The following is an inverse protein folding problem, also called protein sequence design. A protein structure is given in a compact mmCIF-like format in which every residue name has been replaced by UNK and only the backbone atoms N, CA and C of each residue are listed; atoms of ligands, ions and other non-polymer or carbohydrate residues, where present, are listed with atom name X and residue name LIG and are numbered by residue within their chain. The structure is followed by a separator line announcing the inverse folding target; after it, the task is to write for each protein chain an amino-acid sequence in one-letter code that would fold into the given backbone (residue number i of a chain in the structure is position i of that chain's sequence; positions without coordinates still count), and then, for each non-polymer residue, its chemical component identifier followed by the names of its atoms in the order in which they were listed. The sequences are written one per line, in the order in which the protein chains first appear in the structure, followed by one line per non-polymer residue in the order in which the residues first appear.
data_IF_357714487360
#
_entry.id   IF_357714487360
#
_cell.length_a   1.000
_cell.length_b   1.000
_cell.length_c   1.000
_cell.angle_alpha   90.00
_cell.angle_beta   90.00
_cell.angle_gamma   90.00
#
_symmetry.space_group_name_H-M   'P 1'
#
loop_
_entity.id
_entity.type
_entity.pdbx_description
1 polymer ?
#
# COMPACT_ATOMS: atom_id res chain seq x y z
N UNK A 1 -25.05 64.89 -43.17
CA UNK A 1 -25.09 63.38 -42.97
C UNK A 1 -24.58 62.84 -42.26
N UNK A 2 -24.31 62.07 -41.26
CA UNK A 2 -23.33 61.70 -40.41
C UNK A 2 -22.98 60.14 -40.62
N UNK A 3 -21.58 60.03 -40.68
CA UNK A 3 -20.64 58.90 -41.06
C UNK A 3 -20.45 58.25 -39.86
N UNK A 4 -20.95 57.41 -39.00
CA UNK A 4 -20.74 56.60 -37.53
C UNK A 4 -19.27 55.46 -38.18
N UNK A 5 -18.36 55.36 -37.05
CA UNK A 5 -17.34 54.63 -37.56
C UNK A 5 -17.98 53.25 -36.34
N UNK A 6 -18.06 52.18 -36.96
CA UNK A 6 -17.71 51.07 -36.84
C UNK A 6 -16.64 50.55 -35.73
N UNK A 7 -16.42 50.99 -34.78
CA UNK A 7 -15.63 49.81 -33.62
C UNK A 7 -16.19 48.51 -33.34
N UNK A 8 -15.49 47.87 -33.75
CA UNK A 8 -15.23 46.39 -33.66
C UNK A 8 -14.63 46.08 -31.92
N UNK A 9 -14.81 45.74 -31.15
CA UNK A 9 -14.13 45.51 -30.32
C UNK A 9 -13.65 43.92 -29.95
N UNK A 10 -12.00 43.93 -30.28
CA UNK A 10 -11.50 42.34 -30.05
C UNK A 10 -12.13 41.36 -29.05
N UNK A 11 -12.79 40.44 -29.47
CA UNK A 11 -12.87 39.57 -28.17
C UNK A 11 -11.83 38.76 -27.26
N UNK A 12 -11.09 39.71 -26.42
CA UNK A 12 -10.44 38.67 -25.86
C UNK A 12 -10.87 37.22 -25.55
N UNK A 13 -10.21 35.96 -26.10
CA UNK A 13 -10.55 34.43 -26.16
C UNK A 13 -9.51 34.64 -24.69
N UNK A 14 -10.65 34.11 -23.37
CA UNK A 14 -9.82 33.57 -22.29
C UNK A 14 -9.07 32.37 -22.71
N UNK A 15 -7.86 32.69 -22.38
CA UNK A 15 -6.87 31.44 -22.02
C UNK A 15 -7.29 30.89 -20.98
N UNK A 16 -7.67 28.99 -21.13
CA UNK A 16 -8.01 28.33 -19.94
C UNK A 16 -6.65 28.07 -19.30
N UNK A 17 -6.10 28.56 -18.27
CA UNK A 17 -4.49 28.01 -17.73
C UNK A 17 -5.40 26.50 -17.11
N UNK A 18 -4.34 25.60 -17.68
CA UNK A 18 -4.20 24.43 -17.32
C UNK A 18 -4.77 24.29 -15.72
N UNK A 19 -5.49 23.36 -15.36
CA UNK A 19 -6.17 23.03 -14.26
C UNK A 19 -4.82 22.95 -13.25
N UNK A 20 -4.32 23.80 -12.06
CA UNK A 20 -3.45 22.99 -11.50
C UNK A 20 -3.87 22.36 -10.28
N UNK A 21 -3.24 20.90 -10.50
CA UNK A 21 -3.59 19.99 -9.78
C UNK A 21 -3.07 20.23 -8.19
N UNK A 22 -4.03 19.75 -7.23
CA UNK A 22 -3.73 20.17 -5.91
C UNK A 22 -2.52 19.72 -5.31
N UNK A 23 -1.75 20.69 -4.47
CA UNK A 23 -0.57 20.32 -4.09
C UNK A 23 0.01 18.40 -3.74
N UNK A 24 -1.56 18.65 -2.76
CA UNK A 24 -0.85 16.62 -2.60
C UNK A 24 -1.50 15.78 -3.49
N UNK A 25 -1.79 16.08 -4.77
CA UNK A 25 -2.16 14.83 -5.58
C UNK A 25 -0.87 14.73 -6.13
N UNK A 26 0.01 16.11 -6.37
CA UNK A 26 1.19 15.87 -7.01
C UNK A 26 1.82 15.64 -5.91
N UNK A 27 2.04 15.37 -4.69
CA UNK A 27 3.45 14.69 -4.00
C UNK A 27 2.59 13.22 -3.58
N UNK A 28 1.39 12.74 -3.96
CA UNK A 28 1.31 11.52 -4.63
C UNK A 28 1.62 10.73 -5.37
N UNK A 29 1.66 11.60 -6.35
CA UNK A 29 2.43 11.02 -7.71
C UNK A 29 3.41 10.71 -7.77
N UNK A 30 4.25 11.59 -7.05
CA UNK A 30 5.52 11.76 -6.89
C UNK A 30 6.25 10.58 -6.22
N UNK A 31 5.41 10.45 -5.00
CA UNK A 31 5.80 9.05 -4.36
C UNK A 31 5.41 7.86 -4.69
N UNK A 32 4.90 8.01 -5.47
CA UNK A 32 4.04 6.74 -6.45
C UNK A 32 5.12 6.63 -7.37
N UNK A 33 5.38 7.30 -8.83
CA UNK A 33 6.42 7.54 -9.71
C UNK A 33 7.72 7.03 -8.98
N UNK A 34 8.54 7.18 -7.22
CA UNK A 34 9.45 6.82 -7.18
C UNK A 34 9.52 5.31 -6.33
N UNK A 35 8.14 4.64 -5.95
CA UNK A 35 8.44 3.29 -5.83
C UNK A 35 8.09 2.74 -7.13
N UNK A 36 7.74 3.29 -8.13
CA UNK A 36 7.68 2.34 -9.43
C UNK A 36 9.13 2.34 -10.42
N UNK A 37 9.54 3.35 -10.24
CA UNK A 37 10.77 3.58 -10.94
C UNK A 37 12.17 3.18 -10.34
N UNK A 38 12.05 2.85 -8.91
CA UNK A 38 12.44 2.18 -8.25
C UNK A 38 12.60 0.57 -8.91
N UNK A 39 12.05 -0.20 -9.25
CA UNK A 39 12.22 -1.42 -10.30
C UNK A 39 12.31 -1.76 -11.64
N UNK A 40 13.15 -0.30 -12.00
CA UNK A 40 13.44 -0.23 -13.57
C UNK A 40 15.06 0.41 -13.55
N UNK A 41 15.57 0.93 -12.91
CA UNK A 41 16.83 1.01 -12.60
C UNK A 41 17.98 -0.04 -12.04
N UNK A 42 18.46 -0.98 -13.00
CA UNK A 42 19.07 -2.18 -12.67
C UNK A 42 20.53 -2.17 -11.91
N UNK A 43 21.07 -1.00 -10.97
CA UNK A 43 22.22 -0.53 -10.54
C UNK A 43 22.08 -0.99 -9.18
N UNK A 44 21.15 -0.55 -8.41
CA UNK A 44 20.90 -0.63 -6.89
C UNK A 44 19.80 -1.27 -6.60
N UNK A 45 20.05 -2.38 -5.82
CA UNK A 45 18.34 -2.87 -5.14
C UNK A 45 18.66 -2.51 -4.16
N UNK A 46 17.55 -1.30 -4.34
CA UNK A 46 17.07 -0.46 -2.87
C UNK A 46 16.57 -1.44 -1.74
N UNK A 47 17.28 -1.47 -0.34
CA UNK A 47 16.72 -2.02 0.46
C UNK A 47 15.07 -1.85 0.59
N UNK A 48 14.90 -3.25 0.86
CA UNK A 48 13.31 -3.09 1.76
C UNK A 48 12.54 -2.00 3.04
N UNK A 49 13.46 -1.77 3.33
CA UNK A 49 13.30 -0.89 4.06
C UNK A 49 13.15 0.91 3.45
N UNK A 50 13.77 1.17 2.91
CA UNK A 50 13.59 2.23 1.92
C UNK A 50 12.63 2.06 1.25
N UNK A 51 11.96 0.83 0.29
CA UNK A 51 10.83 0.54 -0.38
C UNK A 51 9.62 0.87 1.01
N UNK A 52 9.96 0.25 1.73
CA UNK A 52 8.50 0.75 2.97
C UNK A 52 8.56 2.29 3.42
N UNK A 53 10.04 2.95 3.56
CA UNK A 53 9.74 4.33 4.10
C UNK A 53 9.04 4.97 3.38
N UNK A 54 8.94 5.36 1.73
CA UNK A 54 8.77 5.51 0.90
C UNK A 54 7.02 4.99 0.70
N UNK A 55 6.85 4.00 0.63
CA UNK A 55 5.39 3.72 1.58
C UNK A 55 4.52 3.80 2.44
N UNK A 56 5.60 4.16 3.26
CA UNK A 56 4.94 5.21 4.43
C UNK A 56 4.51 6.74 3.79
N UNK A 57 5.50 7.06 3.53
CA UNK A 57 5.00 8.31 2.87
C UNK A 57 4.17 8.28 1.77
N UNK A 58 3.72 7.65 1.08
CA UNK A 58 2.59 7.20 0.30
C UNK A 58 1.23 7.30 1.00
N UNK A 59 1.20 6.63 2.10
CA UNK A 59 -0.15 6.89 2.98
C UNK A 59 0.16 8.02 4.07
N UNK A 60 0.96 8.43 3.99
CA UNK A 60 1.04 9.88 4.59
C UNK A 60 -0.10 10.76 4.15
N UNK A 61 0.12 10.79 2.85
CA UNK A 61 -0.09 11.98 1.87
C UNK A 61 -1.55 11.10 1.47
N UNK A 62 -2.03 10.25 1.50
CA UNK A 62 -3.50 9.58 1.61
C UNK A 62 -4.29 9.85 2.76
N UNK A 63 -3.59 9.77 3.69
CA UNK A 63 -4.46 10.24 4.91
C UNK A 63 -4.58 11.95 4.46
N UNK A 64 -3.74 12.95 4.53
CA UNK A 64 -4.13 14.14 4.14
C UNK A 64 -4.66 14.21 2.76
N UNK A 65 -5.12 13.45 1.95
CA UNK A 65 -5.71 13.50 1.11
C UNK A 65 -7.43 13.08 1.56
N UNK A 66 -7.57 11.94 2.51
CA UNK A 66 -8.94 11.57 3.33
C UNK A 66 -9.37 12.60 3.90
N UNK A 67 -8.53 13.91 4.51
CA UNK A 67 -9.37 14.69 5.23
C UNK A 67 -9.68 15.85 4.38
N UNK A 68 -9.80 15.79 2.85
CA UNK A 68 -10.10 16.67 2.27
C UNK A 68 -11.71 16.49 2.23
N UNK A 69 -12.82 17.35 2.43
CA UNK A 69 -13.85 17.60 2.03
C UNK A 69 -14.80 16.98 1.19
N UNK A 70 -14.20 17.24 0.07
CA UNK A 70 -14.85 17.13 -1.26
C UNK A 70 -14.33 15.13 -1.03
N UNK A 71 -13.33 14.85 -0.78
CA UNK A 71 -13.13 13.36 -0.76
C UNK A 71 -14.01 12.68 0.13
N UNK A 72 -13.64 13.02 1.19
CA UNK A 72 -14.97 12.45 2.18
C UNK A 72 -16.55 12.60 1.56
N UNK A 73 -16.65 13.80 1.16
CA UNK A 73 -18.20 13.57 0.34
C UNK A 73 -18.01 12.71 -0.50
N UNK A 74 -17.53 12.51 -1.58
CA UNK A 74 -17.16 11.64 -2.49
C UNK A 74 -17.33 10.26 -2.39
N UNK A 75 -16.66 9.92 -1.31
CA UNK A 75 -16.21 8.69 -0.52
C UNK A 75 -17.85 8.49 0.22
N UNK A 76 -18.28 8.88 0.94
CA UNK A 76 -20.03 8.56 1.76
C UNK A 76 -20.61 8.55 0.82
N UNK A 77 -20.72 8.88 -0.37
CA UNK A 77 -21.61 8.72 -1.41
C UNK A 77 -21.61 7.38 -2.24
N UNK A 78 -20.19 6.47 -2.13
CA UNK A 78 -19.92 5.51 -2.98
C UNK A 78 -19.96 4.68 -1.79
N UNK A 79 -20.86 3.25 -2.65
CA UNK A 79 -20.75 2.06 -2.03
C UNK A 79 -19.56 1.25 -1.52
N UNK A 80 -19.07 1.51 -2.13
CA UNK A 80 -17.37 0.99 -2.71
C UNK A 80 -15.99 0.81 -1.68
N UNK A 81 -16.17 1.57 -0.59
CA UNK A 81 -15.68 1.75 0.40
C UNK A 81 -15.19 0.72 1.31
N UNK A 82 -16.12 -0.44 1.19
CA UNK A 82 -16.02 -1.58 2.30
C UNK A 82 -15.47 -2.75 1.64
N UNK A 83 -15.43 -2.55 -0.02
CA UNK A 83 -14.31 -3.87 -1.06
C UNK A 83 -13.03 -3.07 -0.94
N UNK A 84 -12.55 -2.11 -1.20
CA UNK A 84 -11.35 -1.07 -0.91
C UNK A 84 -10.95 -1.62 0.28
N UNK A 85 -11.30 -1.59 1.09
CA UNK A 85 -10.82 -1.87 2.49
C UNK A 85 -10.75 -3.30 2.64
N UNK A 86 -11.27 -4.06 2.35
CA UNK A 86 -10.81 -5.66 2.40
C UNK A 86 -10.16 -6.30 2.28
N UNK A 87 -9.02 -5.59 1.14
CA UNK A 87 -7.85 -5.86 0.87
C UNK A 87 -6.66 -5.59 1.80
N UNK A 88 -6.48 -4.19 2.13
CA UNK A 88 -5.58 -3.39 3.45
C UNK A 88 -6.21 -4.02 4.98
N UNK A 89 -7.38 -4.73 5.32
CA UNK A 89 -7.55 -5.14 6.38
C UNK A 89 -7.33 -6.51 6.43
N UNK A 90 -7.11 -7.38 5.45
CA UNK A 90 -6.62 -8.99 5.26
C UNK A 90 -5.22 -8.53 5.62
N UNK A 91 -4.65 -7.69 5.03
CA UNK A 91 -3.24 -7.38 4.95
C UNK A 91 -2.86 -7.35 6.65
N UNK A 92 -3.48 -6.43 7.12
CA UNK A 92 -3.37 -5.91 8.58
C UNK A 92 -3.83 -6.91 9.83
N UNK A 93 -4.77 -7.63 9.41
CA UNK A 93 -4.77 -9.26 10.12
C UNK A 93 -3.57 -9.91 10.03
N UNK A 94 -3.05 -10.55 8.39
CA UNK A 94 -1.99 -11.22 8.45
C UNK A 94 -0.52 -10.77 9.05
N UNK A 95 -0.30 -9.27 9.29
CA UNK A 95 0.53 -8.93 9.71
C UNK A 95 0.71 -8.89 11.19
N UNK A 96 -0.94 -9.15 11.74
CA UNK A 96 -1.13 -9.43 13.41
C UNK A 96 -0.52 -10.85 13.79
N UNK A 97 -1.22 -11.58 12.88
CA UNK A 97 -0.46 -12.92 12.79
C UNK A 97 0.72 -13.40 12.93
N UNK A 98 1.79 -12.70 11.76
CA UNK A 98 2.95 -12.77 11.57
C UNK A 98 3.52 -12.36 12.69
N UNK A 99 3.33 -11.65 13.14
CA UNK A 99 4.09 -10.61 14.60
C UNK A 99 3.84 -11.64 15.35
N UNK A 100 2.65 -11.94 15.65
CA UNK A 100 2.19 -13.25 17.17
C UNK A 100 3.14 -14.29 16.70
N UNK A 101 3.60 -15.03 15.86
CA UNK A 101 4.12 -16.20 15.20
C UNK A 101 5.54 -16.04 15.11
N UNK A 102 5.95 -14.58 14.77
CA UNK A 102 7.43 -14.18 15.07
C UNK A 102 7.99 -14.37 16.74
N UNK A 103 6.93 -13.33 17.56
CA UNK A 103 7.25 -12.88 18.71
C UNK A 103 7.11 -14.91 19.94
N UNK A 104 6.34 -15.81 19.26
CA UNK A 104 6.56 -17.32 19.85
C UNK A 104 7.77 -18.10 19.37
N UNK A 105 8.26 -17.65 18.35
CA UNK A 105 9.49 -17.98 17.39
C UNK A 105 10.58 -17.40 18.21
N UNK A 106 10.55 -16.37 18.65
CA UNK A 106 11.76 -15.48 19.62
C UNK A 106 11.98 -16.12 21.10
N UNK A 107 10.49 -16.29 21.36
CA UNK A 107 10.62 -16.73 23.05
C UNK A 107 11.12 -18.91 23.09
N UNK A 108 10.84 -19.31 21.94
CA UNK A 108 11.45 -20.41 21.68
C UNK A 108 12.64 -20.34 21.70
N UNK A 109 13.20 -19.84 20.48
CA UNK A 109 14.70 -19.79 20.07
C UNK A 109 15.50 -19.14 21.54
N UNK A 110 14.92 -17.84 22.49
CA UNK A 110 15.93 -18.39 23.88
C UNK A 110 15.85 -19.11 24.86
N UNK A 111 14.47 -19.98 25.00
CA UNK A 111 14.35 -21.14 25.80
C UNK A 111 15.29 -22.10 25.15
N UNK A 112 15.67 -22.21 23.24
CA UNK A 112 16.86 -23.48 23.34
C UNK A 112 17.94 -22.53 23.87
N UNK A 113 17.97 -21.62 23.41
CA UNK A 113 19.47 -20.74 23.92
C UNK A 113 19.86 -21.27 25.16
N UNK A 114 18.65 -20.89 26.06
CA UNK A 114 19.08 -21.37 27.85
C UNK A 114 19.29 -22.77 28.23
N UNK A 115 18.41 -23.71 27.14
CA UNK A 115 18.59 -25.11 27.76
C UNK A 115 19.81 -25.67 27.13
N UNK A 116 20.75 -24.81 26.16
CA UNK A 116 22.14 -25.65 25.63
C UNK A 116 23.07 -24.62 26.67
N UNK A 117 22.97 -23.68 27.48
CA UNK A 117 23.71 -22.65 28.41
C UNK A 117 23.87 -23.36 29.27
N UNK A 118 22.57 -24.37 29.86
CA UNK A 118 22.53 -24.47 31.19
C UNK A 118 23.05 -26.13 31.00
N UNK A 119 23.12 -27.03 29.83
CA UNK A 119 23.57 -28.65 29.91
C UNK A 119 22.03 -29.73 30.51
N UNK A 120 20.66 -28.34 30.64
CA UNK A 120 19.85 -29.08 31.30
C UNK A 120 18.92 -30.36 30.61
N UNK A 121 18.96 -30.04 29.39
CA UNK A 121 18.43 -31.06 28.52
C UNK A 121 18.79 -31.52 27.49
N UNK A 122 18.42 -32.99 27.41
CA UNK A 122 18.83 -33.96 25.78
C UNK A 122 18.95 -33.56 24.65
N UNK A 123 19.95 -34.30 24.39
CA UNK A 123 19.99 -33.73 22.49
C UNK A 123 18.92 -34.04 21.80
N UNK A 124 18.11 -34.93 22.02
CA UNK A 124 16.88 -35.32 21.41
C UNK A 124 15.88 -34.38 21.68
N UNK A 125 15.69 -33.80 23.01
CA UNK A 125 14.52 -32.48 23.39
C UNK A 125 14.81 -31.07 22.65
N UNK A 126 16.05 -30.73 22.30
CA UNK A 126 16.57 -29.60 21.95
C UNK A 126 16.52 -29.72 20.28
N UNK A 127 16.79 -31.25 19.98
CA UNK A 127 16.65 -31.10 18.53
C UNK A 127 15.29 -30.75 17.58
N UNK A 128 14.07 -31.56 18.84
CA UNK A 128 12.66 -31.48 18.91
C UNK A 128 12.22 -29.78 18.33
N UNK A 129 12.63 -28.96 19.30
CA UNK A 129 12.24 -27.81 19.92
C UNK A 129 12.87 -26.82 18.62
N UNK A 130 13.92 -27.30 18.27
CA UNK A 130 14.53 -26.32 16.92
C UNK A 130 13.79 -26.64 15.56
N UNK A 131 13.27 -28.30 15.26
CA UNK A 131 12.66 -28.53 14.48
C UNK A 131 11.15 -28.27 14.77
N UNK A 132 10.74 -28.04 15.76
CA UNK A 132 9.17 -27.07 15.83
C UNK A 132 9.64 -26.07 15.32
N UNK A 133 10.06 -25.10 15.14
CA UNK A 133 10.47 -23.75 15.43
C UNK A 133 10.97 -23.33 13.77
N UNK A 134 11.52 -24.58 13.26
CA UNK A 134 11.71 -24.22 11.70
C UNK A 134 10.45 -24.61 10.81
N UNK A 135 9.32 -25.69 11.71
CA UNK A 135 8.90 -25.89 11.40
C UNK A 135 7.22 -24.46 11.26
N UNK A 136 7.32 -24.09 12.37
CA UNK A 136 6.83 -22.52 12.45
C UNK A 136 7.14 -21.49 11.61
N UNK A 137 8.37 -21.49 10.71
CA UNK A 137 9.02 -20.42 10.05
C UNK A 137 8.43 -21.10 8.65
N UNK A 138 8.18 -22.42 8.61
CA UNK A 138 7.56 -22.41 7.20
C UNK A 138 6.21 -22.89 7.23
N UNK A 139 5.43 -22.62 8.16
CA UNK A 139 3.99 -22.63 7.76
C UNK A 139 4.10 -21.32 8.01
N UNK A 140 4.57 -20.19 8.08
CA UNK A 140 4.66 -18.71 8.69
C UNK A 140 4.48 -18.23 7.03
N UNK A 141 6.01 -18.50 6.49
CA UNK A 141 6.27 -18.16 5.07
C UNK A 141 5.31 -18.66 3.77
N UNK A 142 4.66 -19.94 4.29
CA UNK A 142 3.14 -20.64 3.35
C UNK A 142 2.22 -19.50 3.49
N UNK A 143 2.14 -18.82 4.89
CA UNK A 143 0.72 -18.51 5.05
C UNK A 143 1.24 -17.00 4.37
N UNK A 144 2.14 -16.26 4.67
CA UNK A 144 2.38 -15.10 3.86
C UNK A 144 1.73 -15.02 2.60
N UNK A 145 2.71 -15.96 2.06
CA UNK A 145 2.32 -16.07 0.37
C UNK A 145 1.31 -16.22 0.25
N UNK A 146 0.50 -16.66 0.96
CA UNK A 146 -1.46 -16.84 0.14
C UNK A 146 -1.26 -15.54 0.52
N UNK A 147 -1.46 -14.99 1.60
CA UNK A 147 -2.28 -13.68 1.77
C UNK A 147 -2.03 -12.62 0.54
N UNK A 148 -0.77 -12.43 0.41
CA UNK A 148 0.05 -11.18 -0.71
C UNK A 148 -0.72 -11.69 -2.27
N UNK A 149 -0.81 -13.19 -2.07
CA UNK A 149 -1.88 -13.74 -3.62
C UNK A 149 -3.33 -13.54 -3.61
N UNK A 150 -3.49 -13.99 -2.17
CA UNK A 150 -5.22 -13.30 -1.82
C UNK A 150 -5.11 -11.86 -2.39
N UNK A 151 -4.86 -10.97 -1.81
CA UNK A 151 -4.65 -9.32 -1.93
C UNK A 151 -4.75 -9.18 -3.24
N UNK A 152 -3.53 -10.05 -4.13
CA UNK A 152 -3.37 -9.36 -5.39
C UNK A 152 -4.72 -9.87 -6.50
N UNK A 153 -5.16 -10.72 -6.05
CA UNK A 153 -6.43 -11.54 -6.63
C UNK A 153 -7.39 -10.82 -6.09
N UNK A 154 -7.76 -9.58 -5.14
CA UNK A 154 -8.67 -8.79 -5.13
C UNK A 154 -8.51 -7.45 -5.85
N UNK A 155 -7.19 -7.14 -5.52
CA UNK A 155 -7.03 -5.64 -6.93
C UNK A 155 -7.56 -6.40 -8.54
N UNK A 156 -7.50 -7.36 -8.67
CA UNK A 156 -7.79 -7.71 -10.14
C UNK A 156 -9.17 -7.64 -10.75
N UNK A 157 -9.79 -8.21 -9.31
CA UNK A 157 -11.62 -8.96 -9.17
C UNK A 157 -11.88 -7.21 -9.30
N UNK A 158 -11.61 -6.30 -8.50
CA UNK A 158 -12.27 -5.03 -8.45
C UNK A 158 -12.03 -4.18 -9.58
N UNK A 159 -11.40 -4.23 -10.38
CA UNK A 159 -11.38 -3.37 -11.80
C UNK A 159 -12.11 -3.87 -12.88
N UNK A 160 -12.76 -4.84 -12.33
CA UNK A 160 -14.11 -5.65 -13.58
C UNK A 160 -15.35 -4.55 -13.39
N UNK A 161 -15.78 -4.13 -12.20
CA UNK A 161 -16.70 -3.26 -11.98
C UNK A 161 -16.84 -1.88 -12.47
N UNK A 162 -16.81 -1.21 -13.30
CA UNK A 162 -17.57 -0.20 -14.13
C UNK A 162 -18.24 1.09 -13.68
N UNK A 163 -18.65 0.57 -11.97
CA UNK A 163 -19.46 1.34 -11.06
C UNK A 163 -18.83 2.82 -10.77
N UNK A 164 -17.52 2.88 -10.14
CA UNK A 164 -16.63 3.40 -9.78
C UNK A 164 -15.58 4.50 -9.86
N UNK A 165 -15.22 4.54 -11.43
CA UNK A 165 -14.04 5.29 -12.54
C UNK A 165 -14.63 5.99 -11.82
N UNK A 166 -15.80 7.32 -11.71
CA UNK A 166 -16.32 8.56 -11.70
C UNK A 166 -15.44 9.05 -9.93
N UNK A 167 -15.15 8.52 -9.37
CA UNK A 167 -14.42 9.22 -7.66
C UNK A 167 -12.78 8.70 -7.95
N UNK A 168 -12.33 10.17 -8.57
CA UNK A 168 -10.67 10.49 -8.24
C UNK A 168 -9.90 9.36 -6.98
N UNK A 169 -10.36 9.59 -5.85
CA UNK A 169 -9.59 9.35 -4.71
C UNK A 169 -10.36 7.42 -5.18
N UNK A 170 -10.89 6.78 -5.21
CA UNK A 170 -10.79 5.49 -5.19
C UNK A 170 -9.92 5.36 -6.14
N UNK A 171 -9.85 5.58 -7.21
CA UNK A 171 -8.33 5.48 -7.69
C UNK A 171 -7.36 5.45 -7.32
N UNK A 172 -7.22 6.63 -6.08
CA UNK A 172 -5.53 6.82 -5.60
C UNK A 172 -5.46 5.40 -4.95
N UNK A 173 -6.99 5.26 -3.89
CA UNK A 173 -6.65 4.16 -2.64
C UNK A 173 -6.07 2.86 -3.83
N UNK A 174 -6.82 2.18 -5.10
CA UNK A 174 -6.47 1.22 -5.75
C UNK A 174 -5.34 0.74 -6.13
N UNK A 175 -4.68 2.12 -6.62
CA UNK A 175 -3.43 1.93 -7.11
C UNK A 175 -2.55 1.82 -5.78
N UNK A 176 -2.54 2.62 -4.79
CA UNK A 176 -2.06 2.07 -3.80
C UNK A 176 -1.58 1.02 -3.32
N UNK A 177 -3.13 -0.24 -3.63
CA UNK A 177 -2.94 -1.15 -2.93
C UNK A 177 -2.08 -2.42 -3.64
N UNK A 178 -2.42 -1.62 -5.28
CA UNK A 178 -1.38 -2.64 -6.14
C UNK A 178 0.04 -2.41 -5.57
N UNK A 179 0.48 -1.48 -5.20
CA UNK A 179 2.10 -1.09 -5.06
C UNK A 179 2.08 -1.39 -3.73
N UNK A 180 1.77 -1.55 -2.87
CA UNK A 180 1.89 -2.11 -1.42
C UNK A 180 1.75 -3.72 -1.38
N UNK A 181 0.91 -4.15 -2.14
CA UNK A 181 1.25 -5.41 -2.32
C UNK A 181 2.53 -6.25 -3.61
N UNK A 182 2.56 -5.30 -4.51
CA UNK A 182 4.31 -5.49 -4.72
C UNK A 182 5.61 -4.92 -4.09
N UNK A 183 5.39 -3.96 -3.02
CA UNK A 183 6.67 -3.93 -2.25
C UNK A 183 6.77 -5.07 -1.16
N UNK A 184 5.38 -5.91 -0.93
CA UNK A 184 5.62 -6.90 0.55
C UNK A 184 6.06 -8.30 -0.06
N UNK A 185 5.70 -8.37 -1.93
CA UNK A 185 6.68 -9.48 -2.19
C UNK A 185 8.12 -9.64 -2.32
#
# INVERSE_FOLDING_TARGET
MASAANKRTPTTRSISLPSRHHPLICQFDEHLRRLLSSEVASTSTLSISHKLNWLKDLYDCIDELLLLHSNQQALSQGCCINRILDGPLRLLDACGTTRDVLQQMKEQAQRIQSALRRRCSGESSIANDVLECVGKRKKLKSMIKKYLKDIKSLTCISRDERVDENIPMVGVLRDTQVITADVLE
#
